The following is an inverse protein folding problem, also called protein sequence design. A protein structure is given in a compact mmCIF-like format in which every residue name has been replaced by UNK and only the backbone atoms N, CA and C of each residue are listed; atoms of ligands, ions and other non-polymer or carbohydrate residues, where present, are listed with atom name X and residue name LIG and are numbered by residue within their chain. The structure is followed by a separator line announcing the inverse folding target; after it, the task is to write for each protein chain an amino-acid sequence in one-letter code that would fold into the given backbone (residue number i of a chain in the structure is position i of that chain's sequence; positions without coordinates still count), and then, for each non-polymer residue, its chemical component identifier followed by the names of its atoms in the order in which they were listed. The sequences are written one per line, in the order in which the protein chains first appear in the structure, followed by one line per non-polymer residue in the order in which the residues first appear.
data_IF_197100691213
#
_entry.id   IF_197100691213
#
_cell.length_a   1.000
_cell.length_b   1.000
_cell.length_c   1.000
_cell.angle_alpha   90.00
_cell.angle_beta   90.00
_cell.angle_gamma   90.00
#
_symmetry.space_group_name_H-M   'P 1'
#
loop_
_entity.id
_entity.type
_entity.pdbx_description
1 polymer ?
#
# COMPACT_ATOMS: atom_id res chain seq x y z
N UNK A 1 -11.48 -47.00 28.49
CA UNK A 1 -11.78 -47.27 29.95
C UNK A 1 -13.57 -46.88 30.17
N UNK A 2 -14.04 -47.33 30.16
CA UNK A 2 -14.88 -47.28 31.27
C UNK A 2 -16.27 -48.29 31.14
N UNK A 3 -16.68 -49.23 32.36
CA UNK A 3 -17.00 -50.90 32.40
C UNK A 3 -18.47 -50.65 32.88
N UNK A 4 -19.16 -51.19 32.70
CA UNK A 4 -20.62 -50.98 33.06
C UNK A 4 -21.91 -51.80 32.47
N UNK A 5 -22.48 -52.85 31.85
CA UNK A 5 -22.76 -53.83 32.86
C UNK A 5 -24.18 -54.11 33.62
N UNK A 6 -25.23 -54.30 33.00
CA UNK A 6 -26.57 -54.71 33.70
C UNK A 6 -27.49 -55.55 32.65
N UNK A 7 -27.51 -56.72 33.21
CA UNK A 7 -28.14 -58.28 32.67
C UNK A 7 -29.41 -58.15 31.95
N UNK A 8 -29.85 -59.09 31.39
CA UNK A 8 -31.06 -59.55 30.84
C UNK A 8 -32.00 -61.14 32.07
N UNK A 9 -32.96 -60.52 32.06
CA UNK A 9 -34.09 -61.38 33.05
C UNK A 9 -34.16 -62.31 32.21
N UNK A 10 -34.39 -63.55 32.20
CA UNK A 10 -35.10 -64.72 31.68
C UNK A 10 -36.03 -65.07 33.27
N UNK A 11 -37.13 -65.75 32.59
CA UNK A 11 -38.08 -67.27 33.52
C UNK A 11 -39.80 -66.07 33.58
N UNK A 12 -40.69 -67.43 32.83
CA UNK A 12 -41.12 -68.46 32.77
C UNK A 12 -42.43 -68.77 32.61
N UNK A 13 -42.98 -69.87 31.89
CA UNK A 13 -44.37 -70.07 31.92
C UNK A 13 -44.75 -70.75 32.96
N UNK A 14 -46.33 -70.04 33.38
CA UNK A 14 -47.15 -71.15 33.96
C UNK A 14 -48.04 -71.74 34.06
N UNK A 15 -48.07 -72.49 32.51
CA UNK A 15 -48.84 -73.87 33.35
C UNK A 15 -48.87 -74.69 34.10
N UNK A 16 -50.13 -75.17 34.80
CA UNK A 16 -50.08 -76.28 36.47
C UNK A 16 -50.85 -75.56 36.95
N UNK A 17 -52.41 -74.94 36.99
CA UNK A 17 -53.17 -75.53 38.34
C UNK A 17 -54.82 -75.96 37.16
N UNK A 18 -54.26 -77.66 37.00
CA UNK A 18 -54.58 -78.55 37.64
C UNK A 18 -55.65 -78.31 38.73
N UNK A 19 -56.68 -79.09 38.31
CA UNK A 19 -57.75 -80.12 38.53
C UNK A 19 -57.35 -80.27 40.19
N UNK A 20 -58.41 -79.62 40.83
CA UNK A 20 -59.33 -80.07 41.79
C UNK A 20 -60.38 -79.28 42.20
N UNK A 21 -61.36 -80.15 41.55
CA UNK A 21 -62.88 -80.37 42.66
C UNK A 21 -63.84 -81.30 41.66
N UNK A 22 -63.86 -82.05 41.16
CA UNK A 22 -64.36 -83.20 41.06
C UNK A 22 -64.18 -84.04 42.13
N UNK A 23 -65.15 -83.88 43.48
CA UNK A 23 -65.53 -84.54 44.22
C UNK A 23 -66.46 -83.78 44.78
N UNK A 24 -67.78 -84.09 45.50
CA UNK A 24 -68.60 -84.57 46.22
C UNK A 24 -70.02 -84.66 45.86
N UNK A 25 -70.30 -86.12 45.81
CA UNK A 25 -71.45 -86.48 46.74
C UNK A 25 -73.05 -86.10 46.15
N UNK A 26 -73.38 -86.73 44.82
CA UNK A 26 -74.16 -87.87 44.89
C UNK A 26 -75.68 -88.22 46.02
N UNK A 27 -76.79 -88.90 45.54
CA UNK A 27 -77.71 -89.04 46.11
C UNK A 27 -79.04 -88.43 45.91
N UNK A 28 -79.72 -88.79 44.80
CA UNK A 28 -81.47 -87.96 44.93
C UNK A 28 -82.27 -88.74 43.46
N UNK A 29 -82.45 -89.44 43.15
CA UNK A 29 -83.56 -89.70 42.22
C UNK A 29 -84.79 -90.70 43.26
N UNK A 30 -85.54 -89.67 42.89
CA UNK A 30 -86.95 -90.12 42.66
C UNK A 30 -87.72 -89.52 42.07
N UNK A 31 -89.38 -90.33 41.44
CA UNK A 31 -89.73 -89.98 40.83
C UNK A 31 -91.18 -89.24 40.89
N UNK A 32 -91.11 -87.83 40.44
CA UNK A 32 -92.03 -87.09 40.36
C UNK A 32 -92.50 -86.76 39.31
N UNK A 33 -93.52 -87.75 38.14
CA UNK A 33 -93.74 -87.24 36.99
C UNK A 33 -94.85 -86.05 37.09
N UNK A 34 -95.21 -84.93 36.48
CA UNK A 34 -95.76 -84.23 35.94
C UNK A 34 -95.79 -82.66 36.80
N UNK A 35 -94.54 -82.84 37.74
CA UNK A 35 -94.41 -81.23 38.72
C UNK A 35 -92.80 -80.62 38.48
N UNK A 36 -92.18 -81.65 37.99
CA UNK A 36 -90.90 -81.29 37.24
C UNK A 36 -90.62 -80.67 35.94
N UNK A 37 -91.75 -80.86 35.29
CA UNK A 37 -91.76 -80.35 33.68
C UNK A 37 -91.65 -79.03 34.23
N UNK A 38 -92.70 -78.48 35.06
CA UNK A 38 -92.71 -76.73 35.00
C UNK A 38 -91.56 -76.19 35.83
N UNK A 39 -90.85 -76.10 36.57
CA UNK A 39 -89.27 -76.28 37.65
C UNK A 39 -88.51 -76.48 36.39
N UNK A 40 -88.70 -77.38 35.83
CA UNK A 40 -87.13 -77.81 34.30
C UNK A 40 -87.56 -76.90 33.48
N UNK A 41 -88.80 -76.17 32.99
CA UNK A 41 -89.25 -75.40 32.20
C UNK A 41 -88.64 -73.64 32.47
N UNK A 42 -88.78 -73.73 34.64
CA UNK A 42 -88.43 -72.17 34.49
C UNK A 42 -87.11 -71.84 34.93
N UNK A 43 -86.01 -72.98 34.90
CA UNK A 43 -85.00 -73.14 35.33
C UNK A 43 -84.25 -72.74 33.37
N UNK A 44 -85.01 -73.35 32.99
CA UNK A 44 -84.53 -73.43 31.58
C UNK A 44 -84.89 -71.85 30.72
N UNK A 45 -85.79 -71.41 31.44
CA UNK A 45 -86.04 -70.14 31.02
C UNK A 45 -84.76 -68.67 31.85
N UNK A 46 -84.51 -69.16 32.90
CA UNK A 46 -83.39 -68.70 33.98
C UNK A 46 -82.10 -68.94 33.05
N UNK A 47 -82.09 -70.12 32.70
CA UNK A 47 -80.66 -70.16 32.20
C UNK A 47 -80.52 -69.64 30.74
N UNK A 48 -81.65 -69.80 29.64
CA UNK A 48 -81.82 -68.78 28.91
C UNK A 48 -81.65 -67.69 28.85
N UNK A 49 -82.13 -66.89 29.87
CA UNK A 49 -82.24 -65.39 30.37
C UNK A 49 -80.69 -64.90 30.59
N UNK A 50 -80.07 -66.14 31.32
CA UNK A 50 -78.36 -66.17 31.42
C UNK A 50 -77.53 -66.17 30.53
N UNK A 51 -77.89 -66.92 29.38
CA UNK A 51 -76.86 -66.99 28.56
C UNK A 51 -77.51 -65.85 27.27
N UNK A 52 -78.44 -65.45 27.36
CA UNK A 52 -78.44 -64.16 26.89
C UNK A 52 -78.06 -63.14 27.18
N UNK A 53 -78.18 -62.90 28.48
CA UNK A 53 -77.15 -61.76 28.98
C UNK A 53 -76.09 -61.70 28.61
N UNK A 54 -75.02 -63.04 29.05
CA UNK A 54 -73.84 -63.42 28.80
C UNK A 54 -73.61 -63.20 27.55
N UNK A 55 -74.38 -63.65 26.57
CA UNK A 55 -73.84 -63.11 24.92
C UNK A 55 -74.14 -61.80 24.85
N UNK A 56 -75.29 -60.72 25.29
CA UNK A 56 -75.16 -59.04 25.56
C UNK A 56 -73.66 -59.04 26.10
N UNK A 57 -73.14 -59.34 27.10
CA UNK A 57 -71.79 -59.01 27.51
C UNK A 57 -70.91 -59.09 26.60
N UNK A 58 -70.92 -60.18 26.41
CA UNK A 58 -69.72 -60.65 25.06
C UNK A 58 -69.62 -59.78 24.12
N UNK A 59 -70.87 -59.31 23.63
CA UNK A 59 -71.11 -58.45 22.72
C UNK A 59 -70.46 -57.07 22.75
N UNK A 60 -71.12 -56.46 24.29
CA UNK A 60 -70.68 -55.43 24.72
C UNK A 60 -69.05 -55.28 24.63
N UNK A 61 -68.75 -56.39 25.10
CA UNK A 61 -66.94 -56.65 25.89
C UNK A 61 -66.21 -56.78 23.89
N UNK A 62 -66.85 -57.00 23.57
CA UNK A 62 -66.32 -57.48 22.16
C UNK A 62 -66.13 -56.04 21.40
N UNK A 63 -67.35 -55.10 21.59
CA UNK A 63 -66.82 -53.86 20.68
C UNK A 63 -66.34 -53.35 21.66
N UNK A 64 -66.18 -52.75 22.97
CA UNK A 64 -65.44 -52.07 23.67
C UNK A 64 -64.27 -52.68 23.49
N UNK A 65 -63.38 -53.41 23.31
CA UNK A 65 -62.56 -54.13 22.77
C UNK A 65 -61.90 -53.74 21.16
N UNK A 66 -63.24 -53.60 20.30
CA UNK A 66 -62.71 -53.09 19.33
C UNK A 66 -62.77 -51.49 19.09
N UNK A 67 -63.29 -50.80 20.14
CA UNK A 67 -63.61 -49.34 20.20
C UNK A 67 -61.66 -49.51 20.72
N UNK A 68 -61.02 -49.79 22.02
CA UNK A 68 -59.76 -49.48 22.64
C UNK A 68 -58.65 -49.91 21.73
N UNK A 69 -59.13 -50.68 20.77
CA UNK A 69 -57.92 -51.50 19.80
C UNK A 69 -57.83 -49.88 18.41
N UNK A 70 -58.99 -49.73 18.28
CA UNK A 70 -59.10 -48.23 17.16
C UNK A 70 -58.48 -47.13 17.75
N UNK A 71 -58.73 -47.10 18.95
CA UNK A 71 -58.12 -45.75 20.05
C UNK A 71 -56.41 -45.45 20.10
N UNK A 72 -56.11 -47.39 20.20
CA UNK A 72 -54.66 -47.45 20.39
C UNK A 72 -53.76 -47.41 19.11
N UNK A 73 -54.45 -47.92 17.87
CA UNK A 73 -54.64 -47.94 16.82
C UNK A 73 -53.95 -46.14 16.23
N UNK A 74 -54.82 -45.54 16.50
CA UNK A 74 -55.05 -43.98 16.12
C UNK A 74 -53.80 -43.24 17.17
N UNK A 75 -53.62 -43.39 18.54
CA UNK A 75 -52.42 -43.28 19.30
C UNK A 75 -51.24 -43.63 18.90
N UNK A 76 -51.04 -44.75 18.06
CA UNK A 76 -50.23 -44.92 17.80
C UNK A 76 -49.46 -44.69 16.45
N UNK A 77 -50.22 -44.19 15.46
CA UNK A 77 -50.49 -43.50 14.45
C UNK A 77 -50.32 -41.65 14.83
N UNK A 78 -51.03 -41.28 15.81
CA UNK A 78 -50.29 -40.25 16.08
C UNK A 78 -49.03 -39.78 16.69
N UNK A 79 -48.76 -40.79 17.54
CA UNK A 79 -46.87 -41.33 17.71
C UNK A 79 -46.13 -40.84 17.28
N UNK A 80 -46.51 -41.86 16.00
CA UNK A 80 -45.77 -42.14 15.01
C UNK A 80 -45.35 -40.60 13.99
N UNK A 81 -46.42 -39.98 13.43
CA UNK A 81 -46.35 -38.58 13.09
C UNK A 81 -45.76 -38.04 13.60
N UNK A 82 -45.88 -38.02 14.77
CA UNK A 82 -44.67 -36.33 16.04
C UNK A 82 -43.71 -36.91 15.93
N UNK A 83 -43.11 -37.85 16.19
CA UNK A 83 -41.91 -38.84 15.92
C UNK A 83 -41.48 -38.26 14.77
N UNK A 84 -41.77 -38.37 13.95
CA UNK A 84 -41.57 -38.22 12.40
C UNK A 84 -41.11 -36.87 12.31
N UNK A 85 -42.45 -35.61 12.47
CA UNK A 85 -41.96 -34.52 12.11
C UNK A 85 -41.21 -33.85 13.62
N UNK A 86 -40.90 -34.53 14.55
CA UNK A 86 -39.85 -34.15 15.65
C UNK A 86 -38.52 -34.09 15.22
N UNK A 87 -38.38 -35.52 14.38
CA UNK A 87 -36.88 -35.68 13.96
C UNK A 87 -36.78 -34.76 12.61
N UNK A 88 -37.91 -34.63 11.94
CA UNK A 88 -37.86 -34.01 10.46
C UNK A 88 -37.28 -32.20 11.25
N UNK A 89 -37.78 -31.53 12.15
CA UNK A 89 -37.67 -30.61 12.69
C UNK A 89 -36.15 -30.53 13.17
N UNK A 90 -35.79 -31.65 13.63
CA UNK A 90 -34.46 -31.44 15.20
C UNK A 90 -33.07 -31.60 13.59
N UNK A 91 -33.47 -31.99 12.30
CA UNK A 91 -32.72 -32.08 11.20
C UNK A 91 -32.77 -30.53 10.95
N UNK A 92 -34.09 -30.16 10.21
CA UNK A 92 -34.19 -28.21 9.87
C UNK A 92 -33.30 -27.63 10.95
N UNK A 93 -33.13 -27.82 12.48
CA UNK A 93 -32.63 -26.92 13.07
C UNK A 93 -30.94 -26.85 13.37
N UNK A 94 -30.81 -28.55 12.58
CA UNK A 94 -28.95 -29.29 12.19
C UNK A 94 -29.05 -28.06 10.71
N UNK A 95 -29.74 -28.29 10.07
CA UNK A 95 -29.25 -27.54 8.78
C UNK A 95 -29.03 -26.41 9.08
N UNK A 96 -30.01 -25.50 9.57
CA UNK A 96 -29.87 -23.71 9.93
C UNK A 96 -28.87 -23.50 11.31
N UNK A 97 -28.10 -23.97 11.83
CA UNK A 97 -27.49 -23.93 12.37
C UNK A 97 -25.99 -24.29 11.68
N UNK A 98 -25.65 -25.05 10.54
CA UNK A 98 -24.62 -25.13 9.76
C UNK A 98 -24.39 -24.11 8.67
N UNK A 99 -25.56 -23.55 8.37
CA UNK A 99 -25.76 -22.91 7.22
C UNK A 99 -25.70 -21.05 8.32
N UNK A 100 -26.11 -21.25 9.06
CA UNK A 100 -25.57 -19.88 10.48
C UNK A 100 -24.31 -19.84 10.54
N UNK A 101 -23.60 -21.17 10.53
CA UNK A 101 -21.93 -20.89 10.86
C UNK A 101 -21.23 -20.63 9.95
N UNK A 102 -21.50 -21.34 8.67
CA UNK A 102 -21.06 -20.81 7.26
C UNK A 102 -21.38 -19.19 6.92
N UNK A 103 -22.28 -18.82 7.12
CA UNK A 103 -22.64 -17.32 7.38
C UNK A 103 -21.66 -16.52 8.00
N UNK A 104 -21.64 -16.76 9.58
CA UNK A 104 -20.18 -16.20 10.46
C UNK A 104 -19.33 -16.67 9.39
N UNK A 105 -18.73 -17.74 9.08
CA UNK A 105 -17.27 -17.96 8.82
C UNK A 105 -17.24 -16.60 7.39
N UNK A 106 -17.69 -16.99 6.77
CA UNK A 106 -18.22 -16.39 5.11
C UNK A 106 -18.04 -14.34 5.63
N UNK A 107 -19.10 -14.08 6.31
CA UNK A 107 -19.21 -12.09 6.98
C UNK A 107 -17.55 -12.26 7.55
N UNK A 108 -16.74 -13.17 8.87
CA UNK A 108 -15.56 -12.89 9.05
C UNK A 108 -14.59 -12.71 8.11
N UNK A 109 -13.87 -13.77 7.10
CA UNK A 109 -13.28 -13.28 5.80
C UNK A 109 -13.71 -12.06 4.94
N UNK A 110 -14.91 -11.59 4.76
CA UNK A 110 -15.18 -10.42 4.05
C UNK A 110 -14.42 -9.24 4.85
N UNK A 111 -14.59 -9.46 5.75
CA UNK A 111 -14.55 -8.16 7.21
C UNK A 111 -12.55 -8.85 7.06
N UNK A 112 -11.86 -9.74 6.91
CA UNK A 112 -11.13 -9.67 7.21
C UNK A 112 -10.28 -8.73 6.01
N UNK A 113 -10.81 -9.31 4.42
CA UNK A 113 -10.60 -9.08 3.20
C UNK A 113 -10.44 -7.41 2.80
N UNK A 114 -11.63 -7.18 3.69
CA UNK A 114 -11.62 -5.29 3.54
C UNK A 114 -11.08 -4.84 4.19
N UNK A 115 -10.18 -5.01 6.03
CA UNK A 115 -9.34 -4.46 6.50
C UNK A 115 -7.68 -4.28 5.90
N UNK A 116 -7.94 -5.69 5.11
CA UNK A 116 -6.56 -5.65 4.08
C UNK A 116 -6.68 -4.75 3.06
N UNK A 117 -7.43 -5.04 2.30
CA UNK A 117 -7.55 -4.24 1.12
C UNK A 117 -7.68 -2.43 1.97
N UNK A 118 -7.92 -2.22 3.14
CA UNK A 118 -7.73 -0.53 3.66
C UNK A 118 -6.65 -0.57 3.85
N UNK A 119 -5.92 -1.37 4.51
CA UNK A 119 -4.43 -1.42 4.78
C UNK A 119 -3.68 -1.09 3.66
N UNK A 120 -3.73 -1.89 2.74
CA UNK A 120 -3.03 -2.01 1.40
C UNK A 120 -3.44 -0.30 1.02
N UNK A 121 -4.62 0.58 0.83
CA UNK A 121 -5.04 1.62 0.68
C UNK A 121 -4.01 2.56 1.42
N UNK A 122 -3.78 2.78 2.71
CA UNK A 122 -3.13 3.50 3.32
C UNK A 122 -2.09 3.82 3.01
N UNK A 123 -1.58 1.92 2.78
CA UNK A 123 -0.19 1.82 2.63
C UNK A 123 0.19 2.84 1.07
N UNK A 124 -1.10 2.52 -0.10
CA UNK A 124 -0.61 3.35 -1.26
C UNK A 124 -0.30 5.07 -0.62
N UNK A 125 -1.38 4.96 -0.13
CA UNK A 125 -2.05 6.71 -0.09
C UNK A 125 -0.01 7.24 0.50
N UNK A 126 0.69 6.70 1.32
CA UNK A 126 1.66 7.03 2.22
C UNK A 126 2.71 7.00 1.25
N UNK A 127 2.96 6.07 0.33
CA UNK A 127 3.80 5.82 -0.91
C UNK A 127 4.18 6.98 -1.63
N UNK A 128 2.43 7.27 -2.13
CA UNK A 128 2.40 8.51 -2.85
C UNK A 128 2.55 10.01 -2.39
N UNK A 129 2.31 10.05 -1.28
CA UNK A 129 2.56 11.39 -0.27
C UNK A 129 3.81 11.70 -0.41
N UNK A 130 4.95 10.04 -0.17
CA UNK A 130 6.66 10.12 0.17
C UNK A 130 7.29 10.38 -1.37
N UNK A 131 6.25 9.49 -2.27
CA UNK A 131 6.79 10.15 -3.55
C UNK A 131 6.82 11.23 -3.95
N UNK A 132 5.62 11.87 -4.08
CA UNK A 132 5.22 13.54 -3.93
C UNK A 132 6.51 14.47 -3.38
N UNK A 133 6.73 13.98 -1.92
CA UNK A 133 7.89 14.55 -1.23
C UNK A 133 8.67 14.74 -2.12
N UNK A 134 9.49 13.72 -2.53
CA UNK A 134 11.04 13.45 -3.04
C UNK A 134 10.88 14.05 -4.41
N UNK A 135 9.91 14.41 -5.29
CA UNK A 135 9.74 14.86 -6.48
C UNK A 135 9.58 16.21 -6.34
N UNK A 136 9.22 16.89 -4.91
CA UNK A 136 9.09 18.44 -4.57
C UNK A 136 10.65 18.99 -4.28
N UNK A 137 11.32 17.84 -3.90
CA UNK A 137 12.29 17.84 -3.48
C UNK A 137 13.59 17.90 -4.28
N UNK A 138 13.23 17.10 -5.38
CA UNK A 138 14.46 16.69 -6.36
C UNK A 138 14.06 18.10 -7.89
N UNK A 139 12.60 18.43 -7.51
CA UNK A 139 12.41 20.38 -8.33
C UNK A 139 13.10 21.32 -7.71
N UNK A 140 12.94 21.69 -6.50
CA UNK A 140 14.20 22.81 -5.63
C UNK A 140 15.12 22.77 -5.81
N UNK A 141 16.22 21.08 -6.29
CA UNK A 141 17.43 20.75 -5.92
C UNK A 141 17.67 20.94 -7.48
N UNK A 142 16.91 20.97 -8.57
CA UNK A 142 17.09 20.85 -9.65
C UNK A 142 17.16 22.30 -10.10
N UNK A 143 16.36 23.14 -9.49
CA UNK A 143 15.70 24.43 -9.99
C UNK A 143 17.37 25.12 -9.23
N UNK A 144 17.88 25.27 -7.48
CA UNK A 144 18.92 25.37 -7.48
C UNK A 144 20.14 25.44 -8.04
N UNK A 145 20.73 24.34 -8.58
CA UNK A 145 21.47 23.77 -9.47
C UNK A 145 21.59 24.43 -10.87
N UNK A 146 20.26 25.08 -11.50
CA UNK A 146 20.56 25.40 -12.16
C UNK A 146 20.89 27.34 -11.88
N UNK A 147 20.51 27.80 -11.43
CA UNK A 147 20.96 29.07 -10.65
C UNK A 147 22.29 29.10 -10.62
N UNK A 148 22.87 27.93 -9.69
CA UNK A 148 24.45 27.97 -9.66
C UNK A 148 24.91 28.20 -11.06
N UNK A 149 24.52 26.77 -12.36
CA UNK A 149 25.17 26.85 -13.40
C UNK A 149 25.19 28.31 -14.13
N UNK A 150 23.61 29.68 -13.62
CA UNK A 150 23.65 30.59 -14.83
C UNK A 150 24.67 31.50 -14.42
N UNK A 151 24.65 31.19 -12.51
CA UNK A 151 26.27 32.18 -11.91
C UNK A 151 27.18 32.22 -12.16
N UNK A 152 27.79 30.90 -12.45
CA UNK A 152 29.23 30.05 -12.48
C UNK A 152 29.50 30.34 -14.30
N UNK A 153 28.18 29.79 -14.82
CA UNK A 153 28.61 30.93 -16.62
C UNK A 153 28.58 32.38 -16.56
N UNK A 154 28.12 33.48 -15.92
CA UNK A 154 28.16 34.86 -16.09
C UNK A 154 29.32 35.25 -15.10
N UNK A 155 29.91 34.25 -14.05
CA UNK A 155 31.14 34.75 -13.48
C UNK A 155 32.36 34.31 -15.03
N UNK A 156 32.20 33.17 -15.22
CA UNK A 156 33.15 32.69 -16.25
C UNK A 156 33.21 33.37 -17.42
N UNK A 157 32.02 34.45 -18.24
CA UNK A 157 32.14 35.05 -18.79
C UNK A 157 32.77 36.80 -18.89
N UNK A 158 32.51 36.80 -17.51
CA UNK A 158 32.85 38.35 -16.57
C UNK A 158 34.43 38.02 -16.19
N UNK A 159 34.62 36.98 -16.28
CA UNK A 159 36.71 36.56 -16.41
C UNK A 159 36.99 36.75 -17.21
N UNK A 160 36.28 35.98 -18.68
CA UNK A 160 37.23 36.03 -19.40
C UNK A 160 37.19 37.43 -20.46
N UNK A 161 36.15 38.67 -20.51
CA UNK A 161 36.20 40.07 -20.15
C UNK A 161 37.36 40.44 -19.79
N UNK A 162 37.35 40.61 -18.07
CA UNK A 162 38.38 41.03 -17.84
C UNK A 162 39.78 40.53 -18.10
N UNK A 163 39.99 39.16 -18.37
CA UNK A 163 40.89 38.99 -19.15
C UNK A 163 41.84 39.35 -20.45
N UNK A 164 40.63 39.60 -21.46
CA UNK A 164 40.91 40.29 -22.95
C UNK A 164 41.02 41.62 -22.60
N UNK A 165 40.26 42.11 -21.63
CA UNK A 165 40.88 43.79 -21.30
C UNK A 165 42.20 43.96 -21.01
N UNK A 166 42.48 42.94 -19.75
CA UNK A 166 44.27 43.43 -19.46
C UNK A 166 44.93 43.11 -20.30
N UNK A 167 44.91 41.84 -21.17
CA UNK A 167 45.35 41.52 -22.34
C UNK A 167 45.62 42.77 -23.76
N UNK A 168 44.95 43.03 -23.66
CA UNK A 168 44.65 44.71 -24.36
C UNK A 168 45.49 45.49 -23.76
N UNK A 169 45.06 46.08 -22.91
CA UNK A 169 46.12 47.12 -21.87
C UNK A 169 47.63 46.22 -22.10
N UNK A 170 48.18 45.57 -21.57
CA UNK A 170 49.44 44.58 -21.80
C UNK A 170 50.21 45.12 -22.70
N UNK A 171 49.46 44.51 -24.06
CA UNK A 171 49.52 45.10 -25.47
C UNK A 171 50.13 46.37 -25.62
N UNK A 172 48.81 47.21 -25.63
CA UNK A 172 49.32 48.69 -25.63
C UNK A 172 50.41 49.81 -24.73
N UNK A 173 50.61 48.91 -23.58
CA UNK A 173 51.55 49.67 -22.77
C UNK A 173 53.07 48.68 -23.25
N UNK A 174 53.59 47.70 -23.66
CA UNK A 174 54.42 47.38 -24.25
C UNK A 174 54.67 47.44 -25.36
N UNK A 175 54.07 48.29 -26.78
CA UNK A 175 53.89 48.90 -27.62
C UNK A 175 54.43 50.37 -27.19
N UNK A 176 53.66 50.95 -26.33
CA UNK A 176 54.12 52.23 -25.80
C UNK A 176 55.92 52.44 -25.27
N UNK A 177 55.97 51.22 -24.36
CA UNK A 177 57.53 51.21 -23.88
C UNK A 177 58.18 50.97 -25.37
N UNK A 178 58.00 50.03 -26.06
CA UNK A 178 59.12 50.36 -27.17
C UNK A 178 59.30 51.03 -27.84
N UNK A 179 58.06 51.98 -28.24
CA UNK A 179 58.09 53.49 -28.95
C UNK A 179 58.86 54.35 -27.96
N UNK A 180 58.65 54.21 -26.62
CA UNK A 180 59.27 55.02 -25.89
C UNK A 180 61.02 55.00 -25.79
N UNK A 181 61.64 53.56 -25.46
CA UNK A 181 62.90 53.21 -25.58
C UNK A 181 63.23 53.35 -26.89
N UNK A 182 62.90 53.32 -28.22
CA UNK A 182 63.57 53.93 -29.44
C UNK A 182 63.89 55.20 -29.84
N UNK A 183 62.75 56.03 -29.22
CA UNK A 183 63.00 57.24 -29.26
C UNK A 183 63.50 58.14 -28.17
N UNK A 184 63.86 57.31 -26.89
CA UNK A 184 64.62 57.52 -26.05
C UNK A 184 66.08 57.21 -26.70
N UNK A 185 66.62 56.36 -27.39
CA UNK A 185 67.56 55.44 -28.05
C UNK A 185 68.32 56.88 -29.31
N UNK A 186 67.25 57.03 -30.04
CA UNK A 186 67.21 58.15 -31.02
C UNK A 186 67.32 59.69 -30.37
N UNK A 187 67.00 60.19 -29.27
CA UNK A 187 67.37 61.27 -28.33
C UNK A 187 69.36 61.28 -28.22
N UNK A 188 69.04 59.96 -27.40
CA UNK A 188 70.58 59.64 -27.49
C UNK A 188 71.50 60.01 -28.42
N UNK A 189 71.20 59.20 -29.92
CA UNK A 189 71.98 59.11 -30.52
C UNK A 189 72.52 60.54 -31.29
N UNK A 190 70.78 61.13 -31.14
CA UNK A 190 71.30 62.83 -31.83
C UNK A 190 72.14 63.72 -30.86
N UNK A 191 71.85 63.55 -29.34
CA UNK A 191 72.61 64.42 -28.37
C UNK A 191 74.12 63.80 -28.69
N UNK A 192 74.63 62.78 -28.81
CA UNK A 192 76.24 62.15 -29.37
C UNK A 192 76.85 63.04 -30.22
N UNK A 193 75.89 63.15 -31.35
CA UNK A 193 75.65 63.15 -32.78
C UNK A 193 76.55 65.17 -32.83
N UNK A 194 75.68 65.76 -31.99
CA UNK A 194 76.01 66.95 -31.40
C UNK A 194 77.06 67.47 -30.64
N UNK A 195 77.37 66.17 -29.44
CA UNK A 195 78.59 66.77 -28.90
C UNK A 195 80.24 65.88 -29.90
N UNK A 196 79.75 65.26 -30.44
CA UNK A 196 81.08 65.16 -31.83
C UNK A 196 81.51 66.24 -32.85
N UNK A 197 80.07 67.19 -33.10
CA UNK A 197 80.02 67.82 -33.85
C UNK A 197 80.82 69.31 -33.31
N UNK A 198 80.85 69.79 -31.98
CA UNK A 198 81.19 70.60 -31.22
C UNK A 198 82.57 69.93 -30.76
N UNK A 199 83.09 68.75 -30.53
CA UNK A 199 84.14 68.58 -30.28
C UNK A 199 85.24 68.27 -31.72
N UNK A 200 84.61 68.00 -32.53
CA UNK A 200 85.40 68.45 -33.66
C UNK A 200 86.05 69.77 -34.32
N UNK A 201 85.14 70.54 -33.30
CA UNK A 201 85.58 72.60 -34.32
C UNK A 201 87.55 72.35 -34.45
N UNK A 202 88.00 72.97 -35.14
CA UNK A 202 88.81 73.03 -35.46
C UNK A 202 89.57 74.31 -35.17
N UNK A 203 90.87 75.09 -34.99
CA UNK A 203 91.16 76.16 -34.86
C UNK A 203 90.89 77.31 -35.80
N UNK A 204 90.62 76.66 -37.39
CA UNK A 204 90.38 76.94 -38.06
C UNK A 204 88.73 77.63 -38.10
N UNK A 205 88.43 76.59 -37.64
CA UNK A 205 86.73 77.15 -37.79
C UNK A 205 86.39 77.89 -37.33
N UNK A 206 87.03 77.90 -35.23
CA UNK A 206 86.59 78.92 -34.50
C UNK A 206 86.87 80.05 -34.58
N UNK A 207 88.60 80.53 -35.97
CA UNK A 207 88.71 81.79 -36.31
C UNK A 207 87.68 81.76 -37.91
N UNK A 208 87.78 81.18 -38.59
CA UNK A 208 86.08 81.54 -39.65
C UNK A 208 84.85 81.64 -38.93
N UNK A 209 84.72 81.62 -37.74
CA UNK A 209 83.25 81.94 -37.00
C UNK A 209 83.40 83.58 -36.50
N UNK A 210 84.11 83.93 -36.14
CA UNK A 210 84.84 85.63 -35.70
C UNK A 210 85.53 86.36 -37.19
N UNK A 211 84.59 85.82 -38.43
CA UNK A 211 85.13 86.91 -39.83
C UNK A 211 84.18 87.76 -39.76
N UNK A 212 84.45 89.40 -39.53
CA UNK A 212 84.02 90.30 -38.70
C UNK A 212 83.18 90.50 -40.51
N UNK A 213 83.29 90.61 -41.70
CA UNK A 213 82.92 90.78 -43.03
C UNK A 213 81.28 90.21 -44.07
N UNK A 214 81.43 88.81 -43.53
CA UNK A 214 80.30 88.20 -44.42
C UNK A 214 79.45 87.28 -43.62
N UNK A 215 79.91 86.69 -42.67
CA UNK A 215 79.37 86.05 -41.24
C UNK A 215 78.59 84.70 -41.78
N UNK A 216 78.96 84.49 -42.93
CA UNK A 216 78.68 82.91 -43.65
C UNK A 216 78.77 81.68 -42.50
N UNK A 217 79.39 81.97 -42.19
CA UNK A 217 80.01 80.54 -41.16
C UNK A 217 79.32 80.91 -39.62
N UNK A 218 78.96 81.23 -39.42
CA UNK A 218 78.01 81.66 -37.96
C UNK A 218 76.39 81.31 -38.56
N UNK A 219 76.01 81.69 -39.88
CA UNK A 219 74.98 81.23 -40.36
C UNK A 219 74.90 79.86 -40.46
N UNK A 220 75.91 79.10 -40.90
CA UNK A 220 75.77 77.66 -40.96
C UNK A 220 76.14 77.21 -39.94
N UNK A 221 76.35 77.69 -38.93
CA UNK A 221 76.43 76.80 -37.27
C UNK A 221 75.32 76.65 -36.72
N UNK A 222 74.64 78.13 -37.10
CA UNK A 222 72.88 78.59 -36.61
C UNK A 222 72.03 77.09 -37.22
N UNK A 223 72.19 77.19 -38.77
CA UNK A 223 71.53 76.35 -39.79
C UNK A 223 72.32 74.69 -38.74
N UNK A 224 73.22 74.40 -38.82
CA UNK A 224 73.59 73.23 -38.01
C UNK A 224 72.84 73.26 -36.65
N UNK A 225 72.93 74.13 -35.97
CA UNK A 225 72.08 73.95 -34.54
C UNK A 225 70.96 73.58 -34.50
N UNK A 226 69.74 74.61 -35.74
CA UNK A 226 68.47 74.59 -35.71
C UNK A 226 67.78 73.34 -36.11
N UNK A 227 68.45 72.79 -36.93
CA UNK A 227 68.74 71.50 -37.82
C UNK A 227 69.16 70.50 -36.25
N UNK A 228 70.02 70.31 -35.68
CA UNK A 228 69.72 69.69 -34.32
C UNK A 228 68.67 69.89 -33.49
N UNK A 229 68.52 70.88 -32.87
CA UNK A 229 67.90 71.09 -32.57
C UNK A 229 66.32 70.79 -32.85
N UNK A 230 65.39 70.69 -34.28
CA UNK A 230 64.64 70.08 -35.48
C UNK A 230 64.58 68.85 -34.91
N UNK A 231 65.62 67.63 -35.04
CA UNK A 231 65.80 66.13 -34.79
C UNK A 231 65.58 65.92 -33.37
N UNK A 232 66.49 66.68 -32.26
CA UNK A 232 65.89 66.18 -30.71
C UNK A 232 64.37 66.77 -30.59
N UNK A 233 64.07 67.89 -31.10
CA UNK A 233 62.31 68.22 -31.14
C UNK A 233 61.21 67.35 -31.30
N UNK A 234 61.94 66.63 -32.71
CA UNK A 234 60.78 65.34 -33.11
C UNK A 234 60.95 64.55 -32.18
N UNK A 235 61.76 64.51 -31.75
CA UNK A 235 61.74 62.98 -30.62
C UNK A 235 61.02 63.13 -29.30
N UNK A 236 61.21 64.78 -28.90
CA UNK A 236 60.93 65.11 -27.80
C UNK A 236 59.24 64.56 -27.56
N UNK A 237 59.30 64.28 -26.42
CA UNK A 237 57.45 63.78 -25.97
C UNK A 237 56.65 65.29 -25.64
N UNK A 238 56.13 65.74 -26.43
CA UNK A 238 54.94 66.52 -26.01
C UNK A 238 53.43 65.53 -25.68
N UNK A 239 53.55 66.00 -24.17
CA UNK A 239 51.84 65.76 -23.68
C UNK A 239 50.90 66.09 -24.45
N UNK A 240 50.40 65.32 -25.25
CA UNK A 240 48.83 65.70 -26.32
C UNK A 240 47.84 65.59 -25.01
N UNK A 241 47.21 66.86 -25.01
CA UNK A 241 46.49 67.23 -24.14
C UNK A 241 44.82 66.44 -24.34
#
# INVERSE_FOLDING_TARGET
MNKHGIAPTRLGPGWERLWVLVLCLATGVALAQDKGVSREREQLRRSQAALKQAQAQQEALAGEKAALEQERNQFKGALEQASAQARAGSAEVQRLRSDGNRLRADAERTRQDLAAEKARGQQLQSQLDQAQALLQQARSAHEAMQLQLREARRESAERVQANTTLTALLERATQALAAAETRNRQMHAAGLAALERYRSKSESDLRAQNEPFLGLTAVQIENQAEELRSELDKHRWVKAQ
#
